data_IF_656883165060
#
_entry.id   IF_656883165060
#
_cell.length_a   1.000
_cell.length_b   1.000
_cell.length_c   1.000
_cell.angle_alpha   90.00
_cell.angle_beta   90.00
_cell.angle_gamma   90.00
#
_symmetry.space_group_name_H-M   'P 1'
#
loop_
_entity.id
_entity.type
_entity.pdbx_description
1 polymer ?
#
# COMPACT_ATOMS: atom_id res chain seq x y z
N UNK A 1 -19.89 -37.07 12.33
CA UNK A 1 -20.30 -36.39 12.37
C UNK A 1 -19.28 -34.87 13.07
N UNK A 2 -18.29 -34.65 12.71
CA UNK A 2 -17.36 -33.90 13.60
C UNK A 2 -15.89 -33.07 12.48
N UNK A 3 -15.60 -34.07 11.61
CA UNK A 3 -14.24 -33.78 10.73
C UNK A 3 -14.84 -32.41 9.08
N UNK A 4 -15.93 -33.08 8.69
CA UNK A 4 -16.78 -32.27 7.59
C UNK A 4 -16.46 -30.58 7.59
N UNK A 5 -17.50 -30.33 9.22
CA UNK A 5 -18.14 -29.36 9.33
C UNK A 5 -16.99 -28.50 9.72
N UNK A 6 -15.79 -28.85 10.23
CA UNK A 6 -14.62 -28.20 10.36
C UNK A 6 -13.91 -27.43 9.55
N UNK A 7 -13.80 -27.97 8.24
CA UNK A 7 -13.28 -27.29 7.42
C UNK A 7 -14.53 -26.50 6.09
N UNK A 8 -15.69 -26.78 6.62
CA UNK A 8 -16.42 -25.95 6.16
C UNK A 8 -16.82 -24.63 6.36
N UNK A 9 -16.36 -23.89 5.21
CA UNK A 9 -16.33 -22.55 5.61
C UNK A 9 -17.32 -21.46 4.76
N UNK A 10 -18.60 -22.08 4.45
CA UNK A 10 -19.96 -21.97 4.05
C UNK A 10 -20.10 -20.62 4.86
N UNK A 11 -20.56 -19.80 4.35
CA UNK A 11 -21.21 -18.60 3.07
C UNK A 11 -19.92 -18.65 2.09
N UNK A 12 -18.35 -18.61 3.03
CA UNK A 12 -17.39 -18.22 2.34
C UNK A 12 -16.49 -19.51 1.65
N UNK A 13 -15.42 -19.10 0.54
CA UNK A 13 -14.63 -20.48 -0.25
C UNK A 13 -13.44 -20.28 0.16
N UNK A 14 -12.76 -21.35 0.33
CA UNK A 14 -10.83 -21.20 0.66
C UNK A 14 -11.18 -20.87 -0.79
N UNK A 15 -10.62 -20.77 -1.88
CA UNK A 15 -10.37 -20.08 -3.13
C UNK A 15 -10.44 -19.12 -2.89
N UNK A 16 -11.27 -18.14 -2.84
CA UNK A 16 -12.00 -17.05 -2.70
C UNK A 16 -10.62 -16.10 -1.54
N UNK A 17 -10.83 -16.79 -0.16
CA UNK A 17 -9.48 -16.68 0.89
C UNK A 17 -8.12 -16.66 0.79
N UNK A 18 -7.69 -17.25 -0.09
CA UNK A 18 -6.58 -17.99 -0.69
C UNK A 18 -6.06 -16.96 -2.29
N UNK A 19 -7.34 -16.41 -2.39
CA UNK A 19 -6.63 -15.59 -3.74
C UNK A 19 -6.68 -14.44 -3.01
N UNK A 20 -7.73 -13.63 -1.80
CA UNK A 20 -7.27 -12.71 -1.03
C UNK A 20 -5.86 -12.50 -0.70
N UNK A 21 -5.55 -13.73 -0.20
CA UNK A 21 -4.03 -13.46 0.78
C UNK A 21 -2.91 -13.51 -0.20
N UNK A 22 -3.17 -14.26 -1.27
CA UNK A 22 -2.25 -13.84 -2.49
C UNK A 22 -2.40 -12.73 -2.97
N UNK A 23 -3.42 -11.94 -3.65
CA UNK A 23 -3.67 -10.63 -4.05
C UNK A 23 -2.58 -9.93 -2.88
N UNK A 24 -3.03 -9.44 -1.93
CA UNK A 24 -2.19 -8.79 -0.72
C UNK A 24 -1.01 -9.46 -0.78
N UNK A 25 -0.70 -10.26 -0.44
CA UNK A 25 0.76 -10.77 -0.42
C UNK A 25 1.83 -10.01 -1.58
N UNK A 26 1.19 -10.27 -3.12
CA UNK A 26 1.88 -9.31 -3.93
C UNK A 26 2.00 -8.54 -3.92
N UNK A 27 1.41 -7.88 -3.46
CA UNK A 27 1.22 -6.33 -3.19
C UNK A 27 2.10 -6.09 -2.35
N UNK A 28 2.04 -6.45 -1.41
CA UNK A 28 2.99 -6.31 0.31
C UNK A 28 4.23 -6.22 0.21
N UNK A 29 4.83 -7.66 -0.87
CA UNK A 29 5.73 -8.25 -1.03
C UNK A 29 6.78 -6.59 -1.10
N UNK A 30 6.30 -6.25 -2.49
CA UNK A 30 6.82 -5.00 -3.56
C UNK A 30 6.89 -4.04 -2.45
N UNK A 31 5.90 -3.90 -1.54
CA UNK A 31 5.98 -2.58 -0.23
C UNK A 31 6.95 -3.11 0.43
N UNK A 32 6.99 -4.06 0.93
CA UNK A 32 8.06 -4.71 2.06
C UNK A 32 9.67 -4.36 1.91
N UNK A 33 9.89 -4.88 0.60
CA UNK A 33 11.08 -5.01 -0.07
C UNK A 33 11.90 -3.48 -0.37
N UNK A 34 10.71 -3.02 -0.65
CA UNK A 34 11.01 -1.17 -0.69
C UNK A 34 11.45 -0.13 0.89
N UNK A 35 10.88 -1.30 1.80
CA UNK A 35 11.09 -0.20 3.19
C UNK A 35 9.81 0.73 3.19
N UNK A 36 8.71 0.18 2.40
CA UNK A 36 7.85 0.73 3.06
C UNK A 36 6.34 0.45 4.05
N UNK A 37 5.86 1.88 4.41
CA UNK A 37 5.11 1.13 5.74
C UNK A 37 3.92 0.15 5.56
N UNK A 38 3.62 -0.06 4.52
CA UNK A 38 2.20 -1.44 4.19
C UNK A 38 3.18 -2.52 3.95
N UNK A 39 3.61 -3.23 4.87
CA UNK A 39 3.90 -4.31 4.42
C UNK A 39 3.08 -6.15 4.11
N UNK A 40 3.65 -6.85 3.51
CA UNK A 40 2.65 -8.51 3.14
C UNK A 40 2.12 -8.49 4.05
N UNK A 41 2.03 -8.60 5.42
CA UNK A 41 1.29 -8.90 6.58
C UNK A 41 -0.10 -7.79 6.43
N UNK A 42 0.36 -7.11 6.43
CA UNK A 42 -0.79 -5.19 6.51
C UNK A 42 -1.40 -5.64 5.04
N UNK A 43 -0.65 -5.60 4.16
CA UNK A 43 -1.71 -5.90 3.02
C UNK A 43 -2.68 -7.15 2.43
N UNK A 44 -2.18 -8.19 3.24
CA UNK A 44 -3.34 -9.89 2.87
C UNK A 44 -4.20 -9.13 4.22
N UNK A 45 -3.87 -8.66 5.63
CA UNK A 45 -5.31 -8.77 6.22
C UNK A 45 -5.83 -7.41 5.73
N UNK A 46 -5.55 -6.31 5.21
CA UNK A 46 -6.29 -5.61 4.33
C UNK A 46 -7.30 -6.12 3.19
N UNK A 47 -6.90 -6.77 2.31
CA UNK A 47 -7.26 -7.45 1.04
C UNK A 47 -8.55 -8.61 1.67
N UNK A 48 -8.13 -9.34 3.04
CA UNK A 48 -8.66 -10.42 3.09
C UNK A 48 -9.98 -9.91 4.18
N UNK A 49 -9.60 -8.64 5.12
CA UNK A 49 -10.92 -8.34 5.69
C UNK A 49 -12.00 -7.94 4.71
N UNK A 50 -11.77 -7.11 4.03
CA UNK A 50 -12.62 -6.59 3.19
C UNK A 50 -13.27 -7.77 2.27
N UNK A 51 -12.74 -8.52 2.28
CA UNK A 51 -13.43 -10.06 1.67
C UNK A 51 -14.54 -10.48 2.39
N UNK A 52 -14.06 -10.70 3.65
CA UNK A 52 -14.85 -11.10 4.90
C UNK A 52 -15.67 -10.32 5.36
N UNK A 53 -15.45 -9.15 5.25
CA UNK A 53 -16.82 -8.21 5.68
C UNK A 53 -17.66 -8.02 4.36
N UNK A 54 -17.56 -7.92 3.25
CA UNK A 54 -18.27 -8.20 2.28
C UNK A 54 -19.66 -9.42 1.96
N UNK A 55 -18.64 -10.08 1.82
CA UNK A 55 -19.23 -11.71 1.77
C UNK A 55 -19.96 -12.00 2.54
N UNK A 56 -19.87 -11.38 4.00
CA UNK A 56 -20.79 -11.28 5.52
C UNK A 56 -21.99 -10.86 4.86
N UNK A 57 -21.76 -9.49 4.52
CA UNK A 57 -22.90 -8.40 3.78
C UNK A 57 -24.23 -9.07 3.30
N UNK A 58 -23.21 -9.80 2.31
CA UNK A 58 -23.75 -10.28 0.92
C UNK A 58 -24.60 -11.57 1.36
N UNK A 59 -23.89 -12.06 2.54
CA UNK A 59 -25.23 -13.42 3.03
C UNK A 59 -26.50 -12.90 3.98
N UNK A 60 -26.08 -12.30 4.79
CA UNK A 60 -27.36 -11.54 5.61
C UNK A 60 -28.42 -11.18 4.61
N UNK A 61 -29.25 -12.22 4.99
CA UNK A 61 -30.89 -12.14 4.20
C UNK A 61 -31.36 -11.23 4.88
N UNK A 62 -32.12 -10.24 4.14
CA UNK A 62 -33.09 -9.41 4.72
C UNK A 62 -33.62 -8.37 3.58
N UNK A 63 -34.39 -7.74 3.11
CA UNK A 63 -35.00 -6.84 2.28
C UNK A 63 -34.67 -5.24 2.41
N UNK A 64 -33.75 -5.11 3.87
CA UNK A 64 -33.44 -4.23 4.60
C UNK A 64 -32.27 -3.63 4.74
N UNK A 65 -31.20 -4.38 4.00
CA UNK A 65 -29.50 -4.53 3.81
C UNK A 65 -29.09 -3.94 2.51
N UNK A 66 -29.47 -2.52 2.81
CA UNK A 66 -28.42 -1.76 1.62
C UNK A 66 -27.32 -1.63 1.38
N UNK A 67 -26.94 -2.78 0.37
CA UNK A 67 -25.59 -3.23 0.43
C UNK A 67 -24.43 -1.94 0.19
N UNK A 68 -24.98 -1.33 -0.63
CA UNK A 68 -24.02 0.08 -1.27
C UNK A 68 -23.93 0.38 -0.04
N UNK A 69 -24.51 0.69 1.55
CA UNK A 69 -24.23 1.17 2.32
C UNK A 69 -23.12 0.81 2.99
N UNK A 70 -23.49 -0.98 3.16
CA UNK A 70 -22.33 -0.78 4.13
C UNK A 70 -20.81 -1.13 3.17
N UNK A 71 -20.87 -1.43 1.69
CA UNK A 71 -19.79 -0.98 1.32
C UNK A 71 -19.17 0.61 1.10
N UNK A 72 -19.74 1.50 1.28
CA UNK A 72 -19.61 2.66 1.53
C UNK A 72 -19.09 3.28 3.08
N UNK A 73 -19.40 2.15 3.96
CA UNK A 73 -18.66 2.26 5.49
C UNK A 73 -17.61 1.57 5.57
N UNK A 74 -17.39 0.34 4.44
CA UNK A 74 -16.09 -0.25 4.45
C UNK A 74 -15.23 0.96 3.89
N UNK A 75 -15.56 1.20 2.78
CA UNK A 75 -14.84 2.42 1.57
C UNK A 75 -14.05 3.73 2.83
N UNK A 76 -14.94 4.18 3.56
CA UNK A 76 -14.84 5.10 5.02
C UNK A 76 -13.90 4.60 5.72
N UNK A 77 -14.01 3.31 6.29
CA UNK A 77 -13.15 2.78 7.33
C UNK A 77 -11.94 2.60 6.61
N UNK A 78 -11.52 2.42 5.63
CA UNK A 78 -10.63 2.21 4.80
C UNK A 78 -9.96 3.49 4.44
N UNK A 79 -10.61 4.60 4.51
CA UNK A 79 -9.91 6.17 4.32
C UNK A 79 -9.22 6.23 5.42
N UNK A 80 -9.71 5.70 6.94
CA UNK A 80 -9.11 5.92 7.95
C UNK A 80 -7.86 5.28 8.12
N UNK A 81 -7.76 4.08 8.17
CA UNK A 81 -6.42 3.35 7.87
C UNK A 81 -5.33 4.23 6.82
N UNK A 82 -5.83 4.61 5.77
CA UNK A 82 -4.93 5.43 4.73
C UNK A 82 -4.74 6.57 5.43
N UNK A 83 -5.54 7.75 5.86
CA UNK A 83 -4.94 8.41 6.46
C UNK A 83 -3.92 8.58 7.66
N UNK A 84 -3.96 7.67 8.73
CA UNK A 84 -3.53 6.65 9.57
C UNK A 84 -1.85 6.33 8.92
N UNK A 85 -1.68 6.05 7.73
CA UNK A 85 -0.39 6.03 7.47
C UNK A 85 0.42 7.00 6.89
N UNK A 86 -0.58 8.29 6.74
CA UNK A 86 0.32 9.14 6.00
C UNK A 86 0.63 10.81 7.12
N UNK A 87 1.76 10.81 7.07
CA UNK A 87 2.44 11.92 7.74
C UNK A 87 2.98 13.05 7.58
N UNK A 88 2.66 14.14 8.46
CA UNK A 88 3.04 15.57 7.96
C UNK A 88 4.58 15.61 8.92
N UNK A 89 5.36 16.40 7.90
CA UNK A 89 6.93 16.18 8.39
C UNK A 89 7.62 17.48 7.73
N UNK A 90 8.09 18.67 8.27
CA UNK A 90 8.55 19.63 7.97
C UNK A 90 8.13 20.60 6.57
N UNK A 91 6.88 20.56 6.81
CA UNK A 91 5.96 21.13 5.63
C UNK A 91 5.74 19.94 3.86
N UNK A 92 5.72 19.20 4.46
CA UNK A 92 5.92 17.73 3.14
C UNK A 92 4.96 16.89 3.82
N UNK A 93 4.35 16.39 3.07
CA UNK A 93 3.20 14.77 2.97
C UNK A 93 3.96 13.71 2.71
N UNK A 94 4.29 12.88 3.63
CA UNK A 94 4.64 11.65 2.98
C UNK A 94 3.66 10.24 3.42
N UNK A 95 3.77 9.43 2.57
CA UNK A 95 2.75 7.82 2.71
C UNK A 95 2.03 8.08 1.95
N UNK A 96 1.91 9.22 0.95
CA UNK A 96 0.65 8.95 -0.06
C UNK A 96 0.45 7.87 -0.73
N UNK A 97 1.33 7.23 -2.11
CA UNK A 97 1.39 6.40 -2.03
C UNK A 97 1.31 5.13 -1.13
N UNK A 98 1.40 5.01 0.27
CA UNK A 98 1.10 4.00 0.76
C UNK A 98 -0.59 3.95 1.10
N UNK A 99 -1.22 5.18 1.36
CA UNK A 99 -2.40 5.63 1.97
C UNK A 99 -3.51 4.80 0.11
N UNK A 100 -2.72 5.19 -0.76
CA UNK A 100 -3.21 4.92 -1.86
C UNK A 100 -2.87 3.54 -2.05
N UNK A 101 -2.17 2.82 -1.81
CA UNK A 101 -1.89 1.16 -1.72
C UNK A 101 -3.32 0.58 -1.06
N UNK A 102 -2.79 1.09 0.53
CA UNK A 102 -3.88 0.23 0.98
C UNK A 102 -5.96 0.99 0.35
N UNK A 103 -5.77 1.46 0.09
CA UNK A 103 -7.22 1.88 -0.77
C UNK A 103 -7.75 1.32 -1.87
N UNK A 104 -6.08 0.51 -2.56
CA UNK A 104 -6.35 -0.22 -3.83
C UNK A 104 -6.68 -1.59 -3.29
N UNK A 105 -5.85 -2.31 -2.35
CA UNK A 105 -6.04 -2.94 -1.71
C UNK A 105 -7.22 -3.65 -1.52
N UNK A 106 -7.99 -2.97 -0.65
CA UNK A 106 -9.14 -3.30 -0.18
C UNK A 106 -10.38 -3.15 -1.49
N UNK A 107 -10.03 -2.33 -2.18
CA UNK A 107 -10.87 -2.64 -3.49
C UNK A 107 -10.59 -4.08 -4.03
N UNK A 108 -9.72 -4.48 -4.06
CA UNK A 108 -9.41 -5.59 -4.44
C UNK A 108 -9.64 -7.09 -3.83
N UNK A 109 -9.96 -6.63 -2.48
CA UNK A 109 -10.75 -7.32 -1.76
C UNK A 109 -12.38 -7.36 -1.83
N UNK A 110 -12.77 -6.19 -2.10
CA UNK A 110 -14.41 -6.12 -3.00
C UNK A 110 -14.42 -7.16 -3.72
N UNK A 111 -13.82 -6.81 -5.44
CA UNK A 111 -13.85 -7.35 -6.41
C UNK A 111 -13.63 -9.51 -5.76
N UNK A 112 -13.01 -9.44 -4.76
CA UNK A 112 -13.40 -11.16 -4.84
C UNK A 112 -14.44 -11.55 -4.16
N UNK A 113 -14.73 -10.74 -2.67
CA UNK A 113 -15.87 -10.72 -2.53
C UNK A 113 -17.23 -10.86 -3.63
N UNK A 114 -16.71 -10.32 -4.34
CA UNK A 114 -17.93 -10.65 -5.98
C UNK A 114 -17.97 -11.71 -6.62
N UNK A 115 -16.62 -12.46 -6.34
CA UNK A 115 -16.53 -13.71 -7.02
C UNK A 115 -15.76 -13.58 -8.25
N UNK A 116 -15.50 -11.97 -8.84
CA UNK A 116 -14.43 -11.55 -9.42
C UNK A 116 -12.87 -11.95 -9.68
N UNK A 117 -12.42 -13.60 -9.03
CA UNK A 117 -10.90 -13.87 -8.69
C UNK A 117 -9.65 -13.36 -9.73
N UNK A 118 -10.27 -13.74 -10.99
CA UNK A 118 -9.68 -13.98 -12.62
C UNK A 118 -8.95 -12.29 -12.42
N UNK A 119 -10.24 -11.13 -12.42
CA UNK A 119 -9.95 -9.76 -11.95
C UNK A 119 -8.94 -9.39 -10.97
N UNK A 120 -9.11 -9.76 -9.85
CA UNK A 120 -8.71 -9.37 -8.40
C UNK A 120 -7.35 -10.07 -8.55
N UNK A 121 -6.65 -10.70 -9.67
CA UNK A 121 -5.39 -11.14 -9.79
C UNK A 121 -4.70 -10.23 -10.84
N UNK A 122 -5.28 -10.31 -11.56
CA UNK A 122 -4.86 -9.31 -13.15
C UNK A 122 -4.36 -8.06 -12.47
N UNK A 123 -5.54 -7.19 -11.55
CA UNK A 123 -5.25 -5.72 -11.28
C UNK A 123 -4.47 -5.72 -10.17
N UNK A 124 -4.01 -6.86 -9.10
CA UNK A 124 -3.03 -7.06 -8.20
C UNK A 124 -1.59 -7.34 -9.08
N UNK A 125 -1.43 -7.33 -10.39
CA UNK A 125 -0.38 -7.59 -11.27
C UNK A 125 -0.22 -6.04 -11.90
N UNK A 126 -1.17 -5.17 -11.92
CA UNK A 126 -1.02 -4.22 -12.57
C UNK A 126 -0.42 -3.09 -11.28
N UNK A 127 -1.14 -3.51 -9.84
CA UNK A 127 -0.42 -2.53 -9.20
C UNK A 127 0.78 -2.78 -8.99
N UNK A 128 1.42 -4.05 -8.78
CA UNK A 128 2.22 -3.78 -9.04
C UNK A 128 3.87 -3.17 -10.07
N UNK A 129 2.17 -3.54 -11.11
CA UNK A 129 3.36 -2.97 -12.32
C UNK A 129 3.38 -1.18 -12.06
N UNK A 130 2.32 -0.74 -11.71
CA UNK A 130 2.41 0.47 -11.05
C UNK A 130 3.60 0.90 -10.18
N UNK A 131 3.08 0.63 -9.32
CA UNK A 131 4.64 0.91 -8.33
C UNK A 131 5.80 0.64 -8.53
N UNK A 132 6.13 -0.19 -9.40
CA UNK A 132 7.07 -0.67 -9.35
C UNK A 132 8.27 0.29 -10.79
N UNK A 133 7.45 0.70 -11.59
CA UNK A 133 7.34 1.78 -12.67
C UNK A 133 7.33 2.95 -12.11
N UNK A 134 6.66 3.76 -11.16
CA UNK A 134 7.05 5.02 -10.70
C UNK A 134 8.21 4.63 -9.77
N UNK A 135 8.65 3.79 -9.34
CA UNK A 135 10.17 3.77 -8.23
C UNK A 135 11.30 3.64 -9.47
N UNK A 136 11.12 3.06 -10.71
CA UNK A 136 11.99 2.94 -11.73
C UNK A 136 12.34 4.45 -12.10
N UNK A 137 11.26 5.25 -12.48
CA UNK A 137 10.91 6.50 -12.99
C UNK A 137 11.90 7.33 -11.94
N UNK A 138 11.66 7.68 -10.53
CA UNK A 138 12.47 8.01 -9.51
C UNK A 138 13.17 7.79 -9.13
N UNK A 139 14.02 6.42 -9.03
CA UNK A 139 15.61 6.28 -9.17
C UNK A 139 16.30 6.77 -10.50
N UNK A 140 15.54 6.90 -11.62
CA UNK A 140 15.96 7.49 -12.80
C UNK A 140 16.37 9.20 -13.34
N UNK A 141 14.97 9.74 -12.14
CA UNK A 141 15.16 11.26 -11.62
C UNK A 141 16.20 11.68 -10.60
N UNK A 142 16.32 10.26 -9.67
CA UNK A 142 17.16 10.80 -8.71
C UNK A 142 18.45 10.69 -9.25
N UNK A 143 19.10 9.78 -10.23
CA UNK A 143 20.31 9.62 -10.57
C UNK A 143 20.76 10.86 -11.82
N UNK A 144 19.44 11.89 -12.16
CA UNK A 144 19.87 13.20 -12.93
C UNK A 144 20.11 14.29 -11.65
N UNK A 145 19.51 14.39 -10.57
CA UNK A 145 19.58 15.72 -9.51
C UNK A 145 20.98 14.91 -8.68
N UNK A 146 21.78 13.94 -8.96
CA UNK A 146 22.89 13.55 -7.83
C UNK A 146 23.84 14.44 -8.86
N UNK A 147 23.85 14.74 -9.73
CA UNK A 147 25.11 15.48 -10.54
C UNK A 147 24.99 17.30 -9.84
N UNK A 148 23.47 17.78 -9.55
CA UNK A 148 23.75 19.07 -9.16
C UNK A 148 24.13 19.17 -7.25
N UNK A 149 23.45 17.92 -6.71
CA UNK A 149 24.23 17.92 -5.47
C UNK A 149 25.45 17.74 -4.92
N UNK A 150 25.90 16.71 -6.16
CA UNK A 150 27.20 16.74 -5.80
C UNK A 150 28.27 17.88 -5.75
N UNK A 151 27.98 19.10 -6.67
CA UNK A 151 28.71 20.34 -7.11
C UNK A 151 27.77 21.57 -5.86
N UNK A 152 27.05 21.09 -5.33
CA UNK A 152 26.67 22.04 -3.74
C UNK A 152 27.27 21.23 -2.86
N UNK A 153 27.81 20.39 -2.53
CA UNK A 153 28.74 19.95 -1.28
C UNK A 153 30.19 20.14 -1.60
N UNK A 154 30.55 20.36 -2.52
CA UNK A 154 31.80 20.73 -3.13
C UNK A 154 31.74 22.40 -3.31
N UNK A 155 31.36 23.18 -3.35
CA UNK A 155 31.51 24.22 -3.43
C UNK A 155 31.20 24.86 -1.59
N UNK A 156 30.75 24.30 -0.70
CA UNK A 156 30.24 24.87 0.10
C UNK A 156 31.72 23.90 1.27
N UNK A 157 32.16 22.95 0.69
CA UNK A 157 33.40 22.50 1.52
C UNK A 157 34.52 23.52 1.22
N UNK A 158 34.57 23.85 -0.14
CA UNK A 158 35.62 24.89 -0.33
C UNK A 158 35.63 26.12 0.12
N UNK A 159 34.54 26.78 0.21
CA UNK A 159 34.61 27.48 0.74
C UNK A 159 34.36 27.52 2.52
N UNK A 160 33.79 26.87 3.41
CA UNK A 160 34.54 26.91 4.85
C UNK A 160 36.02 26.55 4.65
N UNK A 161 36.52 25.97 3.95
CA UNK A 161 38.31 25.78 4.53
C UNK A 161 39.06 26.80 3.64
N UNK A 162 38.32 27.59 2.91
CA UNK A 162 39.36 28.55 2.79
C UNK A 162 38.87 30.00 3.82
N UNK A 163 37.67 30.02 4.03
CA UNK A 163 37.23 30.71 5.76
C UNK A 163 38.68 30.38 7.03
N UNK A 164 38.92 29.39 7.19
CA UNK A 164 39.58 28.86 8.36
C UNK A 164 41.23 28.80 7.88
N UNK A 165 41.75 28.72 6.54
CA UNK A 165 43.13 29.04 5.97
C UNK A 165 43.26 30.67 6.49
N UNK A 166 42.03 31.43 5.73
CA UNK A 166 42.53 32.85 5.89
C UNK A 166 42.27 33.36 7.38
N UNK A 167 42.00 32.76 8.49
CA UNK A 167 41.62 32.99 10.30
C UNK A 167 42.84 32.83 10.54
N UNK A 168 43.56 31.53 10.12
CA UNK A 168 44.88 31.52 10.62
C UNK A 168 46.26 32.21 10.01
N UNK A 169 45.87 32.89 9.33
CA UNK A 169 47.25 33.66 8.32
C UNK A 169 47.11 35.13 9.24
N UNK A 170 46.30 35.61 10.31
CA UNK A 170 45.90 36.66 10.64
C UNK A 170 45.99 36.39 11.93
N UNK A 171 46.72 35.21 12.65
CA UNK A 171 47.27 34.83 14.07
C UNK A 171 49.07 34.59 13.95
#
# INVERSE_FOLDING_TARGET
>A
MFLPDLFDVAPYSWAAIGTAAFCGAIIGIERQLRGKPVGIRTSALITLGTYLFLSTAFNLQGDVIDHSRVVGQIITGIGFLGAGVMLAKDGAVVGVTSAATIWVLASIGVMIATENLGAAIKLSVLVVGILYGVDVLEAKFKSLSKGVHTKVKIYSKRYYRKSENETERHL
#
